data_IF_819532910342
#
_entry.id   IF_819532910342
#
_cell.length_a   1.000
_cell.length_b   1.000
_cell.length_c   1.000
_cell.angle_alpha   90.00
_cell.angle_beta   90.00
_cell.angle_gamma   90.00
#
_symmetry.space_group_name_H-M   'P 1'
#
loop_
_entity.id
_entity.type
_entity.pdbx_description
1 polymer ?
#
# COMPACT_ATOMS: atom_id res chain seq x y z
N UNK A 1 -10.72 16.31 -6.68
CA UNK A 1 -10.93 16.77 -5.28
C UNK A 1 -9.52 17.96 -5.49
N UNK A 2 -9.90 19.64 -5.76
CA UNK A 2 -8.98 20.15 -5.38
C UNK A 2 -8.31 20.90 -4.12
N UNK A 3 -9.18 20.94 -3.23
CA UNK A 3 -9.76 21.82 -2.11
C UNK A 3 -9.55 23.33 -2.27
N UNK A 4 -9.16 24.07 -1.32
CA UNK A 4 -9.23 25.52 -0.76
C UNK A 4 -7.84 26.08 -1.60
N UNK A 5 -6.57 25.11 -1.13
CA UNK A 5 -5.34 25.68 -2.32
C UNK A 5 -4.84 24.66 -2.77
N UNK A 6 -5.24 23.43 -3.45
CA UNK A 6 -5.03 22.40 -4.26
C UNK A 6 -4.42 20.91 -3.66
N UNK A 7 -4.42 20.86 -2.03
CA UNK A 7 -4.05 19.90 -1.40
C UNK A 7 -4.83 19.10 -1.23
N UNK A 8 -6.23 19.15 -1.57
CA UNK A 8 -6.94 18.10 -1.01
C UNK A 8 -6.99 16.44 -2.18
N UNK A 9 -6.81 15.49 -0.79
CA UNK A 9 -7.12 13.87 -1.11
C UNK A 9 -5.33 13.20 -0.99
N UNK A 10 -4.98 14.19 -0.31
CA UNK A 10 -3.87 13.84 0.70
C UNK A 10 -3.91 12.65 1.53
N UNK A 11 -4.51 11.80 0.75
CA UNK A 11 -4.64 10.69 1.31
C UNK A 11 -3.64 9.80 2.16
N UNK A 12 -2.53 9.48 1.84
CA UNK A 12 -1.32 9.01 2.99
C UNK A 12 -1.29 9.78 4.03
N UNK A 13 -1.66 11.16 4.55
CA UNK A 13 -1.30 11.65 5.22
C UNK A 13 -2.96 11.73 7.03
N UNK A 14 -3.40 10.93 6.23
CA UNK A 14 -4.78 10.23 7.17
C UNK A 14 -4.33 9.77 8.13
N UNK A 15 -4.45 10.10 9.80
CA UNK A 15 -3.94 9.04 10.49
C UNK A 15 -4.53 7.83 11.05
N UNK A 16 -4.03 6.71 10.92
CA UNK A 16 -4.43 5.36 11.03
C UNK A 16 -4.02 4.83 12.66
N UNK A 17 -2.72 5.46 12.97
CA UNK A 17 -2.28 5.17 14.57
C UNK A 17 -1.68 6.66 15.30
N UNK A 18 -2.33 6.79 16.07
CA UNK A 18 -1.88 8.59 16.77
C UNK A 18 -0.92 8.56 17.88
N UNK A 19 -0.45 6.68 18.28
CA UNK A 19 0.80 6.62 18.80
C UNK A 19 1.61 5.99 17.66
N UNK A 20 1.53 5.67 16.49
CA UNK A 20 2.61 5.37 15.33
C UNK A 20 3.60 6.33 15.31
N UNK A 21 4.40 6.00 14.09
CA UNK A 21 5.81 6.67 13.25
C UNK A 21 5.59 8.11 12.82
N UNK A 22 6.92 8.39 13.28
CA UNK A 22 6.76 10.01 12.65
C UNK A 22 6.16 9.93 11.31
N UNK A 23 5.67 11.02 10.85
CA UNK A 23 5.73 11.61 9.34
C UNK A 23 6.12 12.83 8.63
N UNK A 24 6.89 12.71 7.81
CA UNK A 24 7.18 14.28 7.22
C UNK A 24 6.40 15.62 7.62
N UNK A 25 4.94 15.42 7.42
CA UNK A 25 4.18 16.22 7.59
C UNK A 25 4.25 16.58 8.85
N UNK A 26 4.95 16.34 10.23
CA UNK A 26 4.80 16.69 11.22
C UNK A 26 3.81 16.04 12.38
N UNK A 27 3.35 14.98 11.90
CA UNK A 27 1.85 14.66 12.40
C UNK A 27 2.71 13.38 12.75
N UNK A 28 1.97 12.21 13.40
CA UNK A 28 2.06 10.70 14.08
C UNK A 28 1.45 9.84 12.78
N UNK A 29 1.78 8.63 12.37
CA UNK A 29 0.56 7.39 12.49
C UNK A 29 -0.08 7.87 11.40
N UNK A 30 0.79 8.38 10.19
CA UNK A 30 0.05 8.90 8.77
C UNK A 30 0.04 7.16 7.76
N UNK A 31 -1.07 7.19 7.89
CA UNK A 31 -1.33 5.78 6.32
C UNK A 31 -0.03 5.59 5.90
N UNK A 32 0.30 6.45 5.04
CA UNK A 32 2.22 6.45 4.61
C UNK A 32 3.12 5.96 4.93
N UNK A 33 2.92 5.85 6.48
CA UNK A 33 4.25 5.36 7.25
C UNK A 33 4.06 3.82 7.11
N UNK A 34 2.79 3.26 6.45
CA UNK A 34 2.27 1.95 7.04
C UNK A 34 2.20 1.19 5.68
N UNK A 35 1.29 1.96 4.66
CA UNK A 35 1.04 1.53 3.30
C UNK A 35 1.69 2.50 2.33
N UNK A 36 2.55 2.59 2.36
CA UNK A 36 3.82 2.91 1.24
C UNK A 36 4.41 1.70 0.67
N UNK A 37 5.32 1.79 -0.37
CA UNK A 37 6.03 0.92 -1.04
C UNK A 37 7.50 1.34 0.26
N UNK A 38 8.06 2.84 0.21
CA UNK A 38 9.09 2.90 1.38
C UNK A 38 8.57 2.56 2.38
N UNK A 39 7.43 1.95 3.06
CA UNK A 39 7.14 1.87 4.34
C UNK A 39 7.48 0.26 4.41
N UNK A 40 6.59 -0.38 3.34
CA UNK A 40 7.11 -1.89 3.34
C UNK A 40 8.70 -2.37 3.29
N UNK A 41 9.56 -1.55 2.25
CA UNK A 41 11.40 -1.71 2.25
C UNK A 41 11.50 -1.48 3.86
N UNK A 42 11.11 -0.51 4.79
CA UNK A 42 11.40 -0.43 6.24
C UNK A 42 11.07 -1.09 6.60
N UNK A 43 9.78 -1.85 6.75
CA UNK A 43 9.66 -2.54 7.64
C UNK A 43 10.36 -4.00 7.51
N UNK A 44 10.98 -4.48 6.07
CA UNK A 44 11.30 -5.47 5.55
C UNK A 44 12.69 -5.05 6.26
N UNK A 45 13.13 -4.24 6.04
CA UNK A 45 14.41 -3.79 7.00
C UNK A 45 14.91 -3.96 8.43
N UNK A 46 13.57 -3.59 8.88
CA UNK A 46 13.60 -3.45 10.46
C UNK A 46 13.70 -5.30 10.71
N UNK A 47 12.73 -5.80 10.00
CA UNK A 47 12.59 -7.26 9.76
C UNK A 47 13.97 -7.97 10.10
N UNK A 48 14.55 -7.50 8.80
CA UNK A 48 15.83 -8.16 8.14
C UNK A 48 17.03 -8.31 9.37
N UNK A 49 17.29 -7.01 10.49
CA UNK A 49 18.15 -6.79 11.51
C UNK A 49 17.85 -7.65 12.87
N UNK A 50 16.46 -7.88 13.20
CA UNK A 50 16.39 -9.32 14.07
C UNK A 50 16.39 -10.72 13.57
N UNK A 51 16.13 -11.10 12.26
CA UNK A 51 16.35 -12.07 11.65
C UNK A 51 17.02 -12.57 10.76
N UNK A 52 18.67 -12.95 11.24
CA UNK A 52 19.58 -13.16 10.36
C UNK A 52 19.78 -14.66 9.62
N UNK A 53 18.68 -15.13 9.91
CA UNK A 53 18.39 -16.48 9.11
C UNK A 53 17.34 -16.08 8.10
N UNK A 54 16.94 -14.97 7.87
CA UNK A 54 15.89 -14.87 7.02
C UNK A 54 16.09 -15.01 5.26
N UNK A 55 15.91 -15.59 4.16
CA UNK A 55 15.87 -15.49 2.66
C UNK A 55 16.43 -14.14 2.25
N UNK A 56 15.38 -13.27 2.82
CA UNK A 56 16.10 -11.79 2.36
C UNK A 56 16.98 -11.27 2.14
N UNK A 57 18.04 -11.76 3.65
CA UNK A 57 19.95 -11.59 3.36
C UNK A 57 20.41 -11.70 1.91
N UNK A 58 20.12 -13.28 1.59
CA UNK A 58 20.55 -13.88 0.73
C UNK A 58 19.86 -13.20 -0.54
N UNK A 59 18.98 -12.77 -0.90
CA UNK A 59 18.07 -12.07 -1.97
C UNK A 59 18.42 -10.54 -2.27
N UNK A 60 18.88 -10.23 -1.29
CA UNK A 60 19.43 -8.51 -0.95
C UNK A 60 21.19 -8.59 -1.12
N UNK A 61 21.48 -9.81 -1.88
CA UNK A 61 23.15 -9.71 -1.59
C UNK A 61 23.61 -9.53 0.08
N UNK A 62 23.36 -9.62 0.99
CA UNK A 62 23.72 -9.46 2.11
C UNK A 62 23.61 -7.65 2.22
N UNK A 63 23.05 -6.92 2.21
CA UNK A 63 22.76 -5.40 1.68
C UNK A 63 22.12 -5.06 2.05
N UNK A 64 21.42 -4.60 2.73
CA UNK A 64 20.13 -4.07 3.16
C UNK A 64 19.88 -2.82 1.90
N UNK A 65 20.98 -2.41 1.54
CA UNK A 65 20.62 -1.22 0.55
C UNK A 65 19.78 -1.28 -0.59
N UNK A 66 20.14 -3.28 -1.19
CA UNK A 66 19.34 -3.91 -1.64
C UNK A 66 17.85 -3.95 -1.98
N UNK A 67 17.78 -4.37 -0.30
CA UNK A 67 15.98 -4.48 -0.40
C UNK A 67 15.38 -3.58 -0.98
N UNK A 68 14.22 -4.26 -2.02
CA UNK A 68 13.24 -3.61 -2.80
C UNK A 68 11.68 -4.34 -2.83
N UNK A 69 10.97 -3.69 -3.86
CA UNK A 69 9.61 -4.39 -3.15
C UNK A 69 9.82 -5.96 -4.06
N UNK A 70 10.76 -6.32 -4.99
CA UNK A 70 10.70 -7.45 -5.68
C UNK A 70 11.66 -8.54 -5.01
N UNK A 71 12.64 -8.06 -4.35
CA UNK A 71 13.07 -9.16 -3.09
C UNK A 71 12.10 -9.21 -1.92
N UNK A 72 11.44 -8.34 -1.54
CA UNK A 72 10.47 -8.63 -0.40
C UNK A 72 9.72 -10.14 -0.94
N UNK A 73 9.22 -9.53 -2.19
CA UNK A 73 8.19 -10.54 -2.64
C UNK A 73 9.18 -11.95 -3.40
N UNK A 74 9.97 -12.01 -3.71
CA UNK A 74 10.56 -13.09 -3.89
C UNK A 74 10.87 -14.36 -2.76
N UNK A 75 11.08 -13.46 -1.55
CA UNK A 75 10.80 -13.97 0.16
C UNK A 75 10.07 -14.58 0.10
N UNK A 76 8.72 -13.37 0.14
CA UNK A 76 7.15 -13.99 0.46
C UNK A 76 7.20 -15.06 -0.42
N UNK A 77 7.26 -15.46 -1.54
CA UNK A 77 7.11 -16.39 -2.45
C UNK A 77 7.47 -17.45 -2.03
N UNK A 78 8.86 -17.91 -1.64
CA UNK A 78 9.95 -18.81 -1.16
C UNK A 78 9.34 -19.38 0.18
N UNK A 79 8.54 -19.01 0.90
CA UNK A 79 7.79 -19.20 2.16
C UNK A 79 8.78 -18.58 3.29
N UNK A 80 9.67 -17.79 3.27
CA UNK A 80 10.50 -16.95 3.95
C UNK A 80 9.62 -16.41 4.89
N UNK A 81 9.37 -17.10 6.45
CA UNK A 81 8.45 -16.58 7.71
C UNK A 81 8.36 -15.23 7.93
N UNK A 82 9.89 -14.90 8.01
CA UNK A 82 9.98 -13.09 8.72
C UNK A 82 9.27 -12.39 7.27
N UNK A 83 9.86 -12.81 5.70
CA UNK A 83 8.80 -11.46 4.59
C UNK A 83 7.70 -12.04 4.54
N UNK A 84 7.03 -13.12 4.45
CA UNK A 84 5.60 -13.48 5.04
C UNK A 84 5.24 -12.34 5.66
N UNK A 85 5.37 -11.87 7.61
CA UNK A 85 5.12 -11.68 8.63
C UNK A 85 4.93 -10.46 7.85
N UNK A 86 6.26 -9.76 7.29
CA UNK A 86 6.31 -8.64 7.05
C UNK A 86 5.12 -7.87 5.68
N UNK A 87 4.86 -8.73 5.01
CA UNK A 87 3.89 -8.56 3.91
C UNK A 87 2.35 -8.92 4.56
N UNK A 88 2.63 -9.68 5.02
CA UNK A 88 0.76 -9.60 5.98
C UNK A 88 0.56 -8.70 6.57
N UNK A 89 2.00 -8.15 7.76
CA UNK A 89 1.76 -6.74 8.03
C UNK A 89 1.42 -5.69 7.33
N UNK A 90 1.98 -5.51 6.21
CA UNK A 90 1.52 -4.94 4.99
C UNK A 90 0.85 -4.36 4.83
N UNK A 91 -0.13 -5.42 4.05
CA UNK A 91 -1.10 -5.87 3.72
C UNK A 91 -2.15 -5.52 4.74
N UNK A 92 -2.48 -5.37 5.94
CA UNK A 92 -3.58 -4.99 6.66
C UNK A 92 -3.71 -3.81 7.08
N UNK A 93 -2.16 -3.22 6.84
CA UNK A 93 -2.48 -1.69 6.96
C UNK A 93 -3.39 -1.18 5.78
N UNK A 94 -2.58 -1.41 4.58
CA UNK A 94 -3.41 -1.73 3.48
C UNK A 94 -4.78 -1.52 3.16
N UNK A 95 -5.32 -2.84 4.12
CA UNK A 95 -6.71 -3.04 3.91
C UNK A 95 -7.17 -1.98 4.72
N UNK A 96 -6.53 -1.76 5.87
CA UNK A 96 -7.72 -0.52 7.05
C UNK A 96 -7.67 0.49 6.64
N UNK A 97 -6.29 0.93 5.85
CA UNK A 97 -6.34 2.61 4.48
C UNK A 97 -7.27 3.16 4.12
N UNK A 98 -7.41 1.24 3.06
CA UNK A 98 -8.61 1.26 1.84
C UNK A 98 -9.92 1.55 2.35
N UNK A 99 -9.94 0.61 3.26
CA UNK A 99 -11.51 0.40 3.69
C UNK A 99 -11.67 1.88 4.17
N UNK A 100 -11.18 2.94 5.00
CA UNK A 100 -11.47 4.09 5.35
C UNK A 100 -11.94 4.61 4.26
N UNK A 101 -10.61 4.72 3.37
CA UNK A 101 -11.15 5.91 2.29
C UNK A 101 -12.42 5.28 1.43
N UNK A 102 -12.75 4.29 0.79
CA UNK A 102 -13.85 3.40 1.03
C UNK A 102 -15.44 3.88 1.69
N UNK A 103 -15.39 4.09 2.84
CA UNK A 103 -15.99 4.18 3.85
C UNK A 103 -16.24 5.90 3.88
N UNK A 104 -15.03 6.71 3.39
CA UNK A 104 -15.08 8.37 3.84
C UNK A 104 -15.49 8.65 2.37
N UNK A 105 -15.36 7.93 1.43
CA UNK A 105 -15.53 8.81 -0.25
C UNK A 105 -16.50 7.65 -1.12
N UNK A 106 -16.95 6.02 -0.69
CA UNK A 106 -17.93 5.90 -1.26
C UNK A 106 -17.33 5.71 -2.70
N UNK A 107 -16.00 5.29 -3.18
CA UNK A 107 -16.05 5.42 -4.82
C UNK A 107 -16.31 4.13 -5.60
N UNK A 108 -17.00 4.05 -6.58
CA UNK A 108 -17.34 2.89 -7.73
C UNK A 108 -16.61 1.98 -8.09
N UNK A 109 -15.49 2.66 -8.20
CA UNK A 109 -14.23 2.00 -8.39
C UNK A 109 -13.03 2.45 -7.77
N UNK A 110 -12.24 1.80 -7.00
CA UNK A 110 -11.05 2.24 -6.45
C UNK A 110 -9.54 1.45 -7.50
N UNK A 111 -8.54 1.40 -7.61
CA UNK A 111 -7.43 1.55 -8.12
C UNK A 111 -6.17 1.59 -7.40
N UNK A 112 -5.99 0.61 -7.35
CA UNK A 112 -4.34 0.28 -6.87
C UNK A 112 -3.35 0.71 -7.60
N UNK A 113 -2.58 1.87 -7.25
CA UNK A 113 -1.20 1.71 -8.26
C UNK A 113 0.23 1.47 -8.05
N UNK A 114 0.85 1.37 -9.19
CA UNK A 114 2.24 0.96 -8.44
C UNK A 114 3.15 -0.15 -9.04
N UNK A 115 4.00 -0.60 -8.95
CA UNK A 115 4.77 -1.68 -9.12
C UNK A 115 4.38 -2.97 -8.66
N UNK A 116 3.65 -3.05 -7.36
CA UNK A 116 3.40 -3.88 -5.99
C UNK A 116 2.31 -3.88 -6.19
N UNK A 117 0.90 -3.41 -7.35
CA UNK A 117 -0.39 -3.65 -7.40
C UNK A 117 -0.40 -4.89 -8.56
N UNK A 118 0.51 -5.55 -9.15
CA UNK A 118 0.79 -6.46 -10.05
C UNK A 118 0.31 -7.60 -9.41
N UNK A 119 0.52 -8.07 -8.31
CA UNK A 119 0.25 -8.72 -7.38
C UNK A 119 -0.71 -8.61 -6.80
N UNK A 120 -1.80 -8.94 -7.39
CA UNK A 120 -3.35 -8.95 -7.09
C UNK A 120 -3.89 -9.60 -6.21
N UNK A 121 -3.21 -10.93 -6.15
CA UNK A 121 -3.45 -12.42 -5.04
C UNK A 121 -2.87 -12.00 -4.16
N UNK A 122 -1.36 -11.21 -3.84
CA UNK A 122 -1.06 -10.96 -2.49
C UNK A 122 -1.57 -9.14 -1.68
N UNK A 123 -2.17 -8.38 -3.05
CA UNK A 123 -2.75 -7.03 -2.55
C UNK A 123 -4.20 -7.41 -2.28
N UNK A 124 -4.40 -7.03 -3.74
CA UNK A 124 -6.43 -6.85 -4.38
C UNK A 124 -7.08 -7.75 -3.69
N UNK A 125 -7.13 -9.38 -3.24
CA UNK A 125 -7.69 -10.10 -2.95
C UNK A 125 -8.15 -10.08 -1.32
N UNK A 126 -6.98 -9.27 -0.43
CA UNK A 126 -7.36 -9.41 1.20
C UNK A 126 -7.84 -8.02 0.77
N UNK A 127 -7.50 -7.36 0.38
CA UNK A 127 -8.14 -5.56 0.52
C UNK A 127 -9.61 -6.23 0.25
N UNK A 128 -10.14 -6.52 -0.94
CA UNK A 128 -11.73 -7.15 -1.24
C UNK A 128 -11.96 -7.89 -0.13
N UNK A 129 -11.55 -8.97 0.52
CA UNK A 129 -12.12 -9.69 1.39
C UNK A 129 -12.47 -8.46 2.58
N UNK A 130 -11.23 -8.10 2.98
CA UNK A 130 -11.13 -7.38 4.29
C UNK A 130 -12.26 -5.77 3.87
N UNK A 131 -12.22 -5.45 3.21
CA UNK A 131 -13.52 -4.51 2.83
C UNK A 131 -14.92 -5.30 2.84
N UNK A 132 -15.07 -6.51 2.23
CA UNK A 132 -16.46 -7.02 2.38
C UNK A 132 -17.08 -7.15 3.59
N UNK A 133 -15.61 -7.66 4.91
CA UNK A 133 -16.30 -8.07 6.30
C UNK A 133 -16.20 -7.15 6.96
N UNK A 134 -15.35 -6.07 6.72
CA UNK A 134 -15.44 -4.94 7.53
C UNK A 134 -15.68 -3.40 7.23
N UNK A 135 -16.24 -3.08 5.67
CA UNK A 135 -16.66 -1.76 5.31
C UNK A 135 -18.05 -1.73 6.05
N UNK A 136 -18.37 -0.17 6.31
CA UNK A 136 -19.42 0.02 6.84
C UNK A 136 -20.64 -0.42 5.90
N UNK A 137 -20.33 0.12 4.92
CA UNK A 137 -21.34 -0.48 3.73
C UNK A 137 -21.63 -1.83 2.77
N UNK A 138 -21.17 -2.29 3.79
CA UNK A 138 -20.68 -3.98 3.37
C UNK A 138 -22.30 -4.86 3.11
N UNK A 139 -22.98 -4.39 3.63
CA UNK A 139 -24.30 -4.52 3.45
C UNK A 139 -24.83 -4.05 2.68
N UNK A 140 -24.48 -2.94 1.92
CA UNK A 140 -25.41 -2.57 0.85
C UNK A 140 -25.19 -2.99 -0.41
N UNK A 141 -26.33 -3.17 -1.76
CA UNK A 141 -26.83 -3.83 -2.90
C UNK A 141 -25.43 -3.67 -3.83
N UNK A 142 -25.02 -2.55 -3.87
CA UNK A 142 -23.56 -1.46 -4.61
C UNK A 142 -22.16 -1.42 -3.59
N UNK A 143 -21.46 -2.43 -4.30
CA UNK A 143 -19.94 -2.54 -3.61
C UNK A 143 -19.23 -1.85 -4.85
N UNK A 144 -18.28 -1.34 -4.18
CA UNK A 144 -17.34 -0.79 -4.81
C UNK A 144 -16.19 -1.52 -4.94
N UNK A 145 -15.43 -1.62 -6.35
CA UNK A 145 -15.10 -2.52 -7.15
C UNK A 145 -13.61 -1.89 -7.01
N UNK A 146 -12.47 -2.95 -6.25
CA UNK A 146 -11.22 -2.71 -5.79
C UNK A 146 -10.64 -3.81 -6.71
N UNK A 147 -9.82 -2.82 -7.57
CA UNK A 147 -8.51 -3.54 -8.90
C UNK A 147 -7.32 -3.02 -8.90
N UNK A 148 -6.47 -3.59 -9.43
CA UNK A 148 -4.88 -3.16 -9.99
C UNK A 148 -5.57 -2.48 -11.00
N UNK A 149 -4.64 -1.21 -10.80
CA UNK A 149 -4.70 -0.62 -11.89
C UNK A 149 -3.92 -0.83 -13.21
N UNK A 150 -4.42 -0.60 -14.48
CA UNK A 150 -4.22 -0.75 -15.60
C UNK A 150 -2.55 -0.86 -16.09
N UNK A 151 -2.92 0.26 -15.95
CA UNK A 151 -1.19 1.00 -16.37
C UNK A 151 -0.35 1.39 -15.25
N UNK A 152 -0.48 0.31 -14.14
CA UNK A 152 0.35 0.17 -13.24
C UNK A 152 1.11 1.61 -12.75
N UNK A 153 2.73 1.51 -12.78
CA UNK A 153 3.91 2.78 -12.69
C UNK A 153 3.49 3.82 -14.09
N UNK A 154 3.08 3.11 -15.17
CA UNK A 154 3.08 3.81 -16.07
C UNK A 154 1.92 5.20 -16.13
N UNK A 155 0.77 5.29 -15.22
CA UNK A 155 -0.26 6.27 -15.08
C UNK A 155 -0.05 7.07 -14.48
N UNK A 156 1.10 7.66 -14.22
CA UNK A 156 1.41 9.39 -13.72
C UNK A 156 1.90 9.66 -14.98
N UNK A 157 2.87 8.99 -15.70
CA UNK A 157 3.29 9.59 -16.84
C UNK A 157 2.70 9.76 -17.97
N UNK A 158 1.69 8.46 -18.20
CA UNK A 158 0.79 9.17 -19.37
C UNK A 158 -0.22 10.43 -18.62
N UNK A 159 -0.65 10.08 -17.28
CA UNK A 159 -2.13 11.19 -16.88
C UNK A 159 -1.27 12.64 -17.26
N UNK A 160 0.19 12.69 -16.95
CA UNK A 160 1.06 14.20 -16.77
C UNK A 160 0.60 14.55 -18.19
N UNK A 161 1.44 13.57 -19.28
CA UNK A 161 1.06 13.89 -20.53
C UNK A 161 -0.12 14.12 -21.39
N UNK A 162 -0.84 13.71 -20.67
CA UNK A 162 -2.66 14.38 -20.97
C UNK A 162 -3.24 15.56 -20.58
N UNK A 163 -2.31 15.72 -18.94
CA UNK A 163 -2.80 17.13 -18.68
C UNK A 163 -3.34 17.95 -20.33
N UNK A 164 -2.79 18.39 -20.78
CA UNK A 164 -2.63 19.40 -22.36
C UNK A 164 -3.54 18.92 -23.13
N UNK A 165 -3.98 18.10 -23.01
CA UNK A 165 -4.80 17.70 -23.92
C UNK A 165 -6.60 17.99 -24.37
N UNK A 166 -7.35 18.28 -22.82
CA UNK A 166 -8.54 18.26 -22.42
C UNK A 166 -9.12 19.88 -22.33
N UNK A 167 -7.93 20.79 -23.12
CA UNK A 167 -8.96 22.11 -23.36
C UNK A 167 -8.92 22.41 -24.63
#
# INVERSE_FOLDING_TARGET
LTGCNGAAAELGHFVIDMHGKECNCGMRGCFEQYGSVTALICQAREAMAAHKESKLWALAENEEANVNGKVILAAYDAGDETAVQVVNTYVHYLCVGVTSIINIFQPEVLCLGGGISRRSDVLVEPIRAFNAAHGYGRSCPKQPRIMSAELFGDAGIIGAALLGKGK
#
